data_IF_557567745607
#
_entry.id   IF_557567745607
#
_cell.length_a   1.000
_cell.length_b   1.000
_cell.length_c   1.000
_cell.angle_alpha   90.00
_cell.angle_beta   90.00
_cell.angle_gamma   90.00
#
_symmetry.space_group_name_H-M   'P 1'
#
loop_
_entity.id
_entity.type
_entity.pdbx_description
1 polymer ?
#
# COMPACT_ATOMS: atom_id res chain seq x y z
N UNK A 1 30.49 -9.18 -18.13
CA UNK A 1 29.63 -10.10 -18.46
C UNK A 1 28.12 -9.28 -18.68
N UNK A 2 27.66 -9.23 -19.91
CA UNK A 2 26.96 -8.05 -20.16
C UNK A 2 25.18 -9.51 -20.02
N UNK A 3 24.47 -8.64 -18.64
CA UNK A 3 23.45 -9.62 -18.46
C UNK A 3 22.18 -9.62 -19.14
N UNK A 4 22.43 -11.00 -20.02
CA UNK A 4 21.09 -11.66 -21.16
C UNK A 4 19.90 -10.98 -20.72
N UNK A 5 19.60 -10.18 -21.47
CA UNK A 5 17.59 -9.41 -21.27
C UNK A 5 17.13 -10.32 -21.23
N UNK A 6 16.50 -11.20 -19.85
CA UNK A 6 15.68 -12.02 -20.00
C UNK A 6 14.50 -11.38 -20.83
N UNK A 7 14.22 -12.54 -21.52
CA UNK A 7 12.84 -12.29 -22.39
C UNK A 7 11.39 -12.30 -21.36
N UNK A 8 10.91 -11.66 -21.28
CA UNK A 8 9.39 -11.36 -20.26
C UNK A 8 8.53 -12.72 -20.92
N UNK A 9 8.10 -13.59 -20.19
CA UNK A 9 7.02 -14.39 -20.58
C UNK A 9 5.38 -14.57 -20.67
N UNK A 10 5.42 -13.13 -20.00
CA UNK A 10 4.44 -12.25 -20.28
C UNK A 10 4.49 -11.22 -21.37
N UNK A 11 3.00 -11.25 -22.22
CA UNK A 11 3.39 -10.30 -23.51
C UNK A 11 2.37 -9.50 -23.88
N UNK A 12 2.12 -8.82 -24.26
CA UNK A 12 0.81 -7.92 -24.61
C UNK A 12 -0.46 -8.64 -25.10
N UNK A 13 -0.49 -9.96 -25.78
CA UNK A 13 -1.59 -10.71 -26.56
C UNK A 13 -1.96 -11.34 -24.67
N UNK A 14 -0.78 -11.80 -24.04
CA UNK A 14 -1.05 -12.51 -22.94
C UNK A 14 -2.36 -11.45 -22.18
N UNK A 15 -2.09 -10.26 -21.67
CA UNK A 15 -2.58 -9.30 -21.12
C UNK A 15 -4.11 -8.92 -21.89
N UNK A 16 -4.10 -8.91 -23.24
CA UNK A 16 -5.40 -8.80 -24.38
C UNK A 16 -6.32 -9.98 -23.75
N UNK A 17 -6.03 -11.27 -22.93
CA UNK A 17 -7.21 -11.98 -23.14
C UNK A 17 -7.52 -12.00 -22.04
N UNK A 18 -7.00 -11.63 -20.86
CA UNK A 18 -7.32 -11.56 -19.50
C UNK A 18 -7.95 -9.84 -19.18
N UNK A 19 -7.42 -8.75 -20.15
CA UNK A 19 -7.97 -7.53 -19.77
C UNK A 19 -9.77 -7.42 -19.75
N UNK A 20 -10.43 -6.99 -18.67
CA UNK A 20 -11.67 -6.71 -18.73
C UNK A 20 -11.64 -5.00 -18.01
N UNK A 21 -12.82 -4.42 -18.97
CA UNK A 21 -13.04 -3.75 -18.79
C UNK A 21 -14.00 -3.51 -17.59
N UNK A 22 -13.55 -3.21 -16.26
CA UNK A 22 -14.80 -2.80 -14.77
C UNK A 22 -15.34 -1.47 -14.92
N UNK A 23 -16.27 -1.57 -15.74
CA UNK A 23 -17.01 -0.13 -14.69
C UNK A 23 -17.31 0.50 -13.33
N UNK A 24 -16.61 1.41 -12.81
CA UNK A 24 -16.98 1.97 -11.77
C UNK A 24 -18.39 2.27 -11.62
N UNK A 25 -19.14 1.43 -10.53
CA UNK A 25 -20.31 2.20 -10.04
C UNK A 25 -20.74 2.64 -9.02
N UNK A 26 -20.09 3.21 -8.69
CA UNK A 26 -19.23 4.42 -7.65
C UNK A 26 -19.28 3.49 -6.46
N UNK A 27 -19.85 4.16 -5.00
CA UNK A 27 -19.73 3.94 -3.80
C UNK A 27 -21.15 2.81 -3.86
N UNK A 28 -20.21 1.60 -3.03
CA UNK A 28 -21.56 0.51 -2.45
C UNK A 28 -22.87 1.13 -1.70
N UNK A 29 -23.76 0.91 -1.26
CA UNK A 29 -25.23 1.21 -0.52
C UNK A 29 -24.52 1.26 1.09
N UNK A 30 -24.86 2.53 2.05
CA UNK A 30 -24.46 2.60 3.24
C UNK A 30 -22.91 2.25 3.63
N UNK A 31 -22.03 2.55 2.51
CA UNK A 31 -20.43 2.57 2.63
C UNK A 31 -20.34 3.98 3.39
N UNK A 32 -19.37 4.25 4.37
CA UNK A 32 -19.14 5.56 4.92
C UNK A 32 -18.06 5.84 4.80
N UNK A 33 -17.56 7.16 3.64
CA UNK A 33 -15.81 7.36 3.66
C UNK A 33 -15.82 8.32 4.81
N UNK A 34 -14.36 8.17 4.72
CA UNK A 34 -13.03 9.35 5.65
C UNK A 34 -13.40 10.34 5.48
N UNK A 35 -13.67 11.31 6.31
CA UNK A 35 -13.57 12.97 5.81
C UNK A 35 -12.53 13.72 6.24
N UNK A 36 -12.30 14.70 5.67
CA UNK A 36 -10.89 15.68 5.34
C UNK A 36 -10.58 15.25 7.14
N UNK A 37 -11.56 15.76 8.60
CA UNK A 37 -11.18 14.81 9.87
C UNK A 37 -10.83 13.67 10.24
N UNK A 38 -11.43 12.88 9.43
CA UNK A 38 -10.83 11.71 9.75
C UNK A 38 -9.59 11.14 9.46
N UNK A 39 -9.01 11.81 8.04
CA UNK A 39 -7.55 11.74 7.12
C UNK A 39 -6.40 12.91 8.69
N UNK A 40 -7.08 13.69 9.38
CA UNK A 40 -6.41 14.55 9.64
C UNK A 40 -6.07 13.67 11.37
N UNK A 41 -7.05 13.39 11.31
CA UNK A 41 -6.67 12.21 12.75
C UNK A 41 -5.87 10.76 12.62
N UNK A 42 -5.71 10.22 11.06
CA UNK A 42 -4.91 9.53 10.81
C UNK A 42 -3.47 9.97 10.98
N UNK A 43 -3.30 11.28 10.36
CA UNK A 43 -2.24 11.73 10.14
C UNK A 43 -0.99 12.06 11.69
N UNK A 44 -2.25 12.72 12.56
CA UNK A 44 -2.22 13.10 13.53
C UNK A 44 -1.62 11.90 14.95
N UNK A 45 -2.36 10.62 14.69
CA UNK A 45 -1.98 9.51 15.14
C UNK A 45 -0.68 9.11 14.50
N UNK A 46 -0.32 9.31 13.57
CA UNK A 46 0.32 8.24 13.02
C UNK A 46 1.70 9.25 13.11
N UNK A 47 1.98 10.21 12.94
CA UNK A 47 2.93 11.20 13.25
C UNK A 47 3.24 11.00 15.12
N UNK A 48 2.45 10.86 15.91
CA UNK A 48 2.61 10.67 17.23
C UNK A 48 3.02 9.37 17.38
N UNK A 49 2.52 8.40 16.99
CA UNK A 49 2.99 7.16 17.08
C UNK A 49 4.47 6.67 16.29
N UNK A 50 5.43 7.40 15.63
CA UNK A 50 6.38 7.54 15.07
C UNK A 50 7.33 6.63 15.82
N UNK A 51 8.34 5.84 15.97
CA UNK A 51 8.77 4.48 16.86
C UNK A 51 10.17 5.32 16.38
N UNK A 52 10.51 6.09 15.74
CA UNK A 52 11.98 6.88 15.85
C UNK A 52 11.71 8.21 15.67
N UNK A 53 11.31 9.24 16.42
CA UNK A 53 10.85 10.52 15.67
C UNK A 53 12.14 11.33 15.28
N UNK A 54 13.34 11.32 15.89
CA UNK A 54 14.75 11.69 15.32
C UNK A 54 15.28 11.22 13.83
N UNK A 55 14.67 9.79 13.22
CA UNK A 55 15.65 9.22 12.10
C UNK A 55 14.27 10.09 10.97
N UNK A 56 15.11 9.59 10.04
CA UNK A 56 14.00 10.52 8.66
C UNK A 56 12.84 9.33 8.46
N UNK A 57 11.61 9.79 7.94
CA UNK A 57 10.66 9.28 7.85
C UNK A 57 10.85 8.57 6.05
N UNK A 58 10.32 6.39 6.42
CA UNK A 58 10.21 6.23 5.21
C UNK A 58 8.65 5.35 5.30
N UNK A 59 8.59 5.49 3.89
CA UNK A 59 7.64 4.36 3.59
C UNK A 59 8.27 3.07 2.46
N UNK A 60 7.25 1.73 3.57
CA UNK A 60 7.77 0.94 3.15
C UNK A 60 6.81 0.53 1.58
N UNK A 61 6.94 0.60 -0.01
CA UNK A 61 6.00 0.45 -1.00
C UNK A 61 6.28 -0.96 -1.37
N UNK A 62 4.97 -1.57 -1.23
CA UNK A 62 5.21 -3.73 -1.82
C UNK A 62 4.34 -3.74 -3.25
N UNK A 63 3.41 -2.47 -3.66
CA UNK A 63 2.56 -2.45 -4.85
C UNK A 63 2.62 -1.60 -5.15
N UNK A 64 1.70 -0.61 -5.77
CA UNK A 64 0.92 0.25 -6.66
C UNK A 64 2.08 1.49 -6.59
N UNK A 65 1.96 1.40 -5.24
CA UNK A 65 2.90 2.90 -4.61
C UNK A 65 4.50 2.51 -5.49
N UNK A 66 4.97 1.49 -5.59
CA UNK A 66 6.74 1.57 -6.21
C UNK A 66 6.40 1.78 -7.78
N UNK A 67 4.98 1.70 -8.40
CA UNK A 67 4.87 2.14 -10.23
C UNK A 67 4.12 3.67 -9.97
N UNK A 68 3.60 3.85 -9.01
CA UNK A 68 2.86 5.54 -8.60
C UNK A 68 3.03 5.80 -7.94
N UNK A 69 3.89 6.65 -7.33
CA UNK A 69 4.35 6.72 -5.87
C UNK A 69 3.23 7.81 -5.22
N UNK A 70 3.01 9.21 -6.13
CA UNK A 70 2.20 10.13 -5.75
C UNK A 70 2.47 11.11 -4.45
N UNK A 71 3.56 10.65 -4.32
CA UNK A 71 4.59 11.07 -3.17
C UNK A 71 6.12 11.94 -3.68
N UNK A 72 6.29 12.76 -3.04
CA UNK A 72 7.67 13.16 -2.43
C UNK A 72 8.52 11.92 -2.08
N UNK A 73 9.87 12.12 -2.58
CA UNK A 73 10.79 11.12 -2.20
C UNK A 73 12.30 11.77 -2.46
N UNK A 74 12.97 11.76 -1.45
CA UNK A 74 14.32 12.14 -1.37
C UNK A 74 15.79 11.05 -1.87
N UNK A 75 14.85 9.90 -1.64
CA UNK A 75 16.03 8.66 -1.50
C UNK A 75 14.61 7.46 -1.91
N UNK A 76 15.44 6.36 -2.35
CA UNK A 76 15.03 4.73 -2.63
C UNK A 76 16.20 4.07 -2.09
N UNK A 77 15.41 3.05 -1.46
CA UNK A 77 16.16 1.67 -1.30
C UNK A 77 15.58 0.76 -1.15
N UNK A 78 16.25 -0.85 -1.16
CA UNK A 78 15.82 -1.75 -1.66
C UNK A 78 15.19 -2.26 0.31
N UNK A 79 14.15 -2.79 0.45
CA UNK A 79 14.44 -3.20 1.86
C UNK A 79 13.12 -4.80 1.90
N UNK A 80 13.21 -5.07 3.14
CA UNK A 80 12.35 -6.92 3.34
C UNK A 80 11.76 -6.73 4.76
N UNK A 81 10.17 -6.31 4.65
CA UNK A 81 9.55 -6.88 5.59
C UNK A 81 9.61 -8.31 6.12
N UNK A 82 10.53 -8.51 7.16
CA UNK A 82 9.90 -9.53 7.86
C UNK A 82 8.65 -9.96 8.49
N UNK A 83 7.74 -11.02 8.97
CA UNK A 83 6.25 -10.98 9.27
C UNK A 83 5.56 -10.51 8.42
N UNK A 84 5.62 -9.84 7.19
CA UNK A 84 4.63 -9.78 6.07
C UNK A 84 5.02 -10.32 4.84
N UNK A 85 3.78 -10.54 3.84
CA UNK A 85 4.08 -11.11 2.93
C UNK A 85 3.09 -10.37 2.11
N UNK A 86 2.82 -10.85 1.02
CA UNK A 86 2.29 -10.24 0.13
C UNK A 86 1.19 -11.44 -0.57
N UNK A 87 -0.18 -10.85 0.02
CA UNK A 87 -0.99 -12.22 -0.64
C UNK A 87 -2.27 -11.52 -0.96
N UNK A 88 -3.00 -12.53 -1.85
CA UNK A 88 -4.39 -12.05 -2.50
C UNK A 88 -5.21 -12.05 -1.51
N UNK A 89 -5.58 -11.04 -0.50
CA UNK A 89 -6.52 -11.25 0.72
C UNK A 89 -7.64 -10.08 0.80
N UNK A 90 -6.99 -9.40 -0.28
CA UNK A 90 -8.44 -7.95 -0.09
C UNK A 90 -9.12 -8.03 -1.16
N UNK A 91 -10.30 -8.65 -1.33
CA UNK A 91 -11.97 -8.83 -2.02
C UNK A 91 -12.64 -7.66 -2.11
N UNK A 92 -12.23 -7.27 -3.46
CA UNK A 92 -12.55 -5.74 -4.14
C UNK A 92 -13.81 -5.82 -4.78
N UNK A 93 -14.72 -5.19 -4.13
CA UNK A 93 -16.15 -4.68 -5.66
C UNK A 93 -16.22 -3.54 -5.92
N UNK A 94 -15.16 -3.01 -6.43
CA UNK A 94 -15.43 -1.68 -6.72
C UNK A 94 -13.83 -1.91 -7.34
N UNK A 95 -13.47 -0.91 -8.84
CA UNK A 95 -12.34 -0.57 -9.57
C UNK A 95 -12.03 -1.93 -10.26
N UNK A 96 -11.52 -2.76 -9.79
CA UNK A 96 -11.04 -4.43 -10.19
C UNK A 96 -11.79 -5.70 -9.82
N UNK A 97 -13.08 -5.07 -9.36
CA UNK A 97 -14.23 -6.28 -9.34
C UNK A 97 -15.29 -5.49 -9.35
N UNK A 98 -16.76 -6.18 -9.49
CA UNK A 98 -18.12 -6.06 -9.16
C UNK A 98 -18.33 -6.14 -8.02
N UNK A 99 -20.04 -6.00 -7.28
CA UNK A 99 -20.50 -6.64 -6.46
C UNK A 99 -20.60 -8.37 -7.09
N UNK A 100 -21.50 -8.47 -7.83
CA UNK A 100 -21.54 -9.74 -8.29
C UNK A 100 -20.37 -10.45 -8.82
N UNK A 101 -19.54 -10.03 -8.82
CA UNK A 101 -18.40 -10.70 -9.64
C UNK A 101 -17.26 -10.11 -8.76
N UNK A 102 -16.82 -10.11 -7.18
CA UNK A 102 -15.60 -9.18 -6.74
C UNK A 102 -14.46 -9.79 -7.15
N UNK A 103 -13.60 -9.23 -7.18
CA UNK A 103 -11.99 -9.20 -7.48
C UNK A 103 -10.77 -9.59 -6.54
N UNK A 104 -9.81 -9.60 -6.45
CA UNK A 104 -9.27 -10.51 -5.79
C UNK A 104 -7.50 -9.64 -5.51
N UNK A 105 -7.70 -8.85 -4.93
CA UNK A 105 -6.47 -8.01 -4.93
C UNK A 105 -5.53 -8.39 -4.06
N UNK A 106 -3.65 -8.12 -4.10
CA UNK A 106 -3.06 -7.86 -3.21
C UNK A 106 -3.01 -7.59 -2.69
N UNK A 107 -2.98 -7.72 -1.11
CA UNK A 107 -2.64 -6.48 0.30
C UNK A 107 -1.32 -6.85 1.02
N UNK A 108 -0.52 -6.59 1.44
CA UNK A 108 0.53 -6.67 2.70
C UNK A 108 -0.50 -7.40 4.01
N UNK A 109 -0.32 -8.66 4.32
CA UNK A 109 -1.01 -9.38 5.24
C UNK A 109 0.19 -10.16 5.94
N UNK A 110 -0.15 -10.77 7.21
CA UNK A 110 0.63 -11.20 8.21
C UNK A 110 1.42 -12.49 8.29
N UNK A 111 2.84 -12.75 8.21
CA UNK A 111 3.81 -14.04 8.24
C UNK A 111 4.21 -13.87 7.23
N UNK A 112 5.53 -14.47 6.83
CA UNK A 112 6.52 -14.62 6.00
C UNK A 112 7.16 -13.59 5.52
N UNK A 113 7.73 -13.19 3.99
CA UNK A 113 8.79 -11.93 4.29
C UNK A 113 8.06 -11.26 2.94
N UNK A 114 8.29 -10.05 2.73
CA UNK A 114 7.75 -8.90 1.37
C UNK A 114 9.28 -7.87 1.07
N UNK A 115 9.56 -8.19 0.13
CA UNK A 115 10.46 -7.54 -0.61
C UNK A 115 9.79 -6.04 -1.23
N UNK A 116 10.20 -4.65 -0.97
CA UNK A 116 9.85 -3.30 -1.59
C UNK A 116 10.56 -2.61 -1.73
N UNK A 117 10.39 -1.46 -1.95
CA UNK A 117 11.09 0.16 -1.39
C UNK A 117 10.49 0.78 -0.46
N UNK A 118 11.78 1.13 0.08
CA UNK A 118 11.71 2.22 0.74
C UNK A 118 11.91 3.39 0.46
N UNK A 119 10.53 4.33 0.47
CA UNK A 119 10.91 6.05 -0.22
C UNK A 119 11.55 6.53 1.05
N UNK A 120 12.60 7.51 1.44
CA UNK A 120 12.93 7.90 2.00
C UNK A 120 11.67 9.74 1.61
N UNK A 121 11.01 10.13 2.76
CA UNK A 121 10.13 11.31 2.92
C UNK A 121 10.69 12.43 3.16
N UNK A 122 10.26 13.70 2.71
CA UNK A 122 11.00 15.19 3.08
C UNK A 122 10.65 15.40 4.98
N UNK A 123 11.40 15.97 5.38
CA UNK A 123 11.07 16.16 6.88
C UNK A 123 10.01 17.25 6.76
N UNK A 124 10.32 18.63 6.03
CA UNK A 124 9.70 19.59 6.09
C UNK A 124 8.29 19.23 5.68
N UNK A 125 7.93 18.30 5.20
CA UNK A 125 6.13 18.42 4.83
C UNK A 125 5.54 17.12 5.05
N UNK A 126 5.32 16.28 6.34
CA UNK A 126 5.13 15.03 6.52
C UNK A 126 3.93 14.66 6.70
N UNK A 127 3.44 15.83 7.42
CA UNK A 127 1.72 15.79 7.79
C UNK A 127 0.98 15.89 6.03
N UNK A 128 1.33 16.81 5.12
CA UNK A 128 0.85 16.77 3.91
C UNK A 128 1.13 15.56 2.85
N UNK A 129 2.43 14.85 3.24
CA UNK A 129 2.47 13.78 2.76
C UNK A 129 1.74 12.64 2.85
N UNK A 130 1.61 12.26 4.33
CA UNK A 130 0.63 11.71 5.12
C UNK A 130 -0.85 11.71 4.47
N UNK A 131 -1.26 13.02 4.78
CA UNK A 131 -2.51 13.24 4.08
C UNK A 131 -3.09 13.04 2.91
N UNK A 132 -1.72 12.65 1.96
CA UNK A 132 -1.82 12.48 0.15
C UNK A 132 -1.96 10.93 0.34
N UNK A 133 -1.18 10.13 0.68
CA UNK A 133 -1.30 8.62 1.13
C UNK A 133 -2.38 8.02 1.48
N UNK A 134 -2.63 8.59 2.64
CA UNK A 134 -4.21 8.06 3.47
C UNK A 134 -5.57 8.31 2.25
N UNK A 135 -5.74 9.39 1.84
CA UNK A 135 -6.66 9.72 0.83
C UNK A 135 -6.45 8.97 -0.06
N UNK A 136 -5.24 8.50 -0.91
CA UNK A 136 -5.30 7.67 -1.67
C UNK A 136 -5.08 5.50 -1.13
N UNK A 137 -4.98 5.53 -0.51
CA UNK A 137 -4.42 3.93 0.23
C UNK A 137 -5.74 4.30 0.82
N UNK A 138 -6.54 4.37 1.53
CA UNK A 138 -7.95 3.82 2.02
C UNK A 138 -8.41 4.85 2.13
N UNK A 139 -10.08 5.14 1.46
CA UNK A 139 -11.30 5.77 1.29
C UNK A 139 -12.17 5.21 2.02
N UNK A 140 -12.88 4.10 2.14
CA UNK A 140 -14.27 3.25 3.03
C UNK A 140 -13.61 3.58 4.72
N UNK A 141 -14.58 3.69 5.32
CA UNK A 141 -14.56 2.98 6.95
C UNK A 141 -15.19 1.77 6.86
N UNK A 142 -14.97 1.06 8.10
CA UNK A 142 -13.49 1.37 8.58
C UNK A 142 -12.28 1.03 7.21
N UNK A 143 -11.08 1.32 7.83
CA UNK A 143 -10.13 1.53 6.85
C UNK A 143 -9.77 -0.10 6.23
N UNK A 144 -9.55 -0.50 4.93
CA UNK A 144 -9.41 -1.66 4.60
C UNK A 144 -7.84 -2.12 4.65
N UNK A 145 -7.08 -0.71 4.12
CA UNK A 145 -5.95 -1.19 3.95
C UNK A 145 -5.33 0.17 5.44
N UNK A 146 -4.64 0.06 6.16
CA UNK A 146 -4.90 0.19 7.65
C UNK A 146 -3.50 0.47 7.78
N UNK A 147 -2.70 1.96 7.92
CA UNK A 147 -1.24 2.41 8.15
C UNK A 147 -0.84 2.01 9.39
N UNK A 148 0.29 1.28 9.26
CA UNK A 148 1.22 0.67 10.46
C UNK A 148 2.57 0.85 10.09
N UNK A 149 3.22 1.05 11.05
CA UNK A 149 4.71 1.28 11.48
C UNK A 149 5.23 -0.14 11.50
N UNK A 150 6.06 -0.49 10.92
CA UNK A 150 6.72 -1.77 10.58
C UNK A 150 8.76 -1.52 10.78
N UNK A 151 9.14 -2.95 10.60
CA UNK A 151 10.61 -3.16 10.65
C UNK A 151 10.54 -3.89 9.64
N UNK A 152 11.88 -2.45 8.93
CA UNK A 152 12.39 -3.49 7.20
C UNK A 152 13.66 -3.45 7.45
N UNK A 153 14.10 -4.68 7.10
CA UNK A 153 15.63 -4.74 7.25
C UNK A 153 16.22 -4.24 5.53
N UNK A 154 17.19 -3.33 5.88
CA UNK A 154 17.60 -2.49 4.52
C UNK A 154 19.47 -2.92 4.62
N UNK A 155 19.91 -2.86 3.80
CA UNK A 155 22.02 -2.85 3.44
C UNK A 155 22.42 -2.33 4.55
N UNK A 156 21.79 -1.02 5.38
CA UNK A 156 22.18 -0.61 6.25
C UNK A 156 21.44 -0.70 7.71
N UNK A 157 20.82 -1.87 8.13
CA UNK A 157 20.19 -1.96 9.12
C UNK A 157 18.73 -2.04 8.97
N UNK A 158 18.50 -2.66 10.13
CA UNK A 158 16.77 -2.23 10.39
C UNK A 158 16.31 -1.05 10.75
N UNK A 159 15.02 -0.37 10.03
CA UNK A 159 14.63 0.80 10.11
C UNK A 159 13.11 0.54 10.58
N UNK A 160 12.64 1.15 10.96
CA UNK A 160 11.38 2.02 10.84
C UNK A 160 10.84 2.00 9.59
N UNK A 161 9.28 1.90 9.25
CA UNK A 161 8.89 2.42 8.10
C UNK A 161 7.40 2.47 8.39
N UNK A 162 6.92 3.50 7.38
CA UNK A 162 4.94 3.62 7.07
C UNK A 162 5.22 2.40 6.02
N UNK A 163 3.65 1.51 6.35
CA UNK A 163 3.28 1.24 4.92
C UNK A 163 1.60 0.94 5.47
N UNK A 164 1.05 0.26 5.00
CA UNK A 164 -0.53 -0.46 4.57
C UNK A 164 -0.43 -1.73 4.64
N UNK A 165 -1.43 -2.47 5.71
CA UNK A 165 -1.35 -3.53 5.73
C UNK A 165 -3.30 -3.77 5.89
N UNK A 166 -3.37 -5.11 5.11
CA UNK A 166 -4.65 -5.86 5.19
C UNK A 166 -5.45 -5.45 6.46
N UNK A 167 -6.56 -5.01 6.40
CA UNK A 167 -7.49 -4.98 7.97
C UNK A 167 -8.37 -6.20 7.76
N UNK A 168 -7.35 -7.27 8.89
CA UNK A 168 -8.25 -8.78 9.26
C UNK A 168 -9.70 -8.62 9.49
N UNK A 169 -9.88 -7.87 10.14
CA UNK A 169 -11.52 -7.72 10.61
C UNK A 169 -12.08 -7.13 9.80
N UNK A 170 -12.17 -6.55 8.45
CA UNK A 170 -12.67 -6.01 7.49
C UNK A 170 -13.79 -7.38 6.67
N UNK A 171 -14.63 -6.98 6.26
CA UNK A 171 -15.71 -8.18 6.45
C UNK A 171 -15.24 -8.21 4.06
N UNK A 172 -14.16 -7.64 3.89
CA UNK A 172 -13.62 -7.67 2.56
C UNK A 172 -12.12 -8.23 2.48
N UNK A 173 -11.60 -8.84 3.32
CA UNK A 173 -10.64 -9.68 3.94
C UNK A 173 -11.00 -11.43 3.60
N UNK A 174 -9.82 -11.84 2.82
CA UNK A 174 -10.44 -13.50 1.50
C UNK A 174 -9.27 -13.99 2.54
N UNK A 175 -8.21 -14.17 3.38
CA UNK A 175 -7.64 -14.98 3.83
C UNK A 175 -6.51 -14.63 4.60
#
# INVERSE_FOLDING_TARGET
MPSQMRKLTLTADHVARVHKVVQDQGLTAGAELHTDADYDRWVEQMIRAHPAPKAPTRLFAYGSLIWKPEIEHIGEQLGAARGWHRAFCFRMTRFRGTPEQPGLMMALDRGGQCRGVLYDLPEDNLERQFGKLFRREFTYKPANSMPRWITVETASGATPALTFVMNRASPLYAG
#
